data_IF_745113776581
#
_entry.id   IF_745113776581
#
_cell.length_a   1.000
_cell.length_b   1.000
_cell.length_c   1.000
_cell.angle_alpha   90.00
_cell.angle_beta   90.00
_cell.angle_gamma   90.00
#
_symmetry.space_group_name_H-M   'P 1'
#
loop_
_entity.id
_entity.type
_entity.pdbx_description
1 polymer ?
#
# COMPACT_ATOMS: atom_id res chain seq x y z
N UNK A 1 -22.87 23.43 -6.51
CA UNK A 1 -24.02 22.83 -8.09
C UNK A 1 -23.39 23.17 -9.26
N UNK A 2 -23.75 24.36 -10.01
CA UNK A 2 -23.23 24.95 -11.13
C UNK A 2 -21.50 24.54 -11.38
N UNK A 3 -20.88 24.89 -10.31
CA UNK A 3 -19.81 24.90 -10.58
C UNK A 3 -18.79 23.88 -10.35
N UNK A 4 -19.40 22.38 -9.85
CA UNK A 4 -18.76 21.23 -10.08
C UNK A 4 -19.40 20.58 -11.05
N UNK A 5 -20.51 21.00 -11.89
CA UNK A 5 -21.24 20.03 -12.77
C UNK A 5 -20.39 20.84 -14.14
N UNK A 6 -19.62 22.20 -14.22
CA UNK A 6 -18.86 22.57 -14.71
C UNK A 6 -17.65 22.11 -15.13
N UNK A 7 -17.05 22.15 -13.84
CA UNK A 7 -15.58 20.98 -13.89
C UNK A 7 -15.55 19.88 -14.33
N UNK A 8 -16.77 19.14 -13.81
CA UNK A 8 -16.71 17.62 -14.57
C UNK A 8 -16.98 17.81 -16.12
N UNK A 9 -17.51 18.63 -16.28
CA UNK A 9 -17.86 19.00 -17.74
C UNK A 9 -16.15 19.01 -18.49
N UNK A 10 -15.42 20.12 -18.08
CA UNK A 10 -14.41 20.21 -18.48
C UNK A 10 -13.27 19.17 -18.37
N UNK A 11 -13.22 18.54 -17.11
CA UNK A 11 -12.61 17.02 -16.99
C UNK A 11 -12.99 15.96 -18.29
N UNK A 12 -14.53 16.07 -18.03
CA UNK A 12 -15.08 15.07 -19.18
C UNK A 12 -14.50 15.10 -20.76
N UNK A 13 -14.13 16.57 -21.30
CA UNK A 13 -13.80 16.70 -22.05
C UNK A 13 -12.61 16.00 -22.58
N UNK A 14 -11.45 16.43 -21.29
CA UNK A 14 -9.84 16.31 -21.47
C UNK A 14 -10.15 15.00 -21.68
N UNK A 15 -10.75 13.86 -20.63
CA UNK A 15 -10.34 12.34 -20.90
C UNK A 15 -10.77 11.91 -21.71
N UNK A 16 -11.82 12.51 -22.53
CA UNK A 16 -12.60 11.39 -23.80
C UNK A 16 -11.38 12.20 -25.03
N UNK A 17 -10.68 13.32 -25.15
CA UNK A 17 -9.81 13.43 -26.31
C UNK A 17 -8.49 12.77 -25.41
N UNK A 18 -7.93 12.35 -24.39
CA UNK A 18 -6.55 11.57 -23.80
C UNK A 18 -7.11 10.21 -24.06
N UNK A 19 -8.30 9.93 -24.67
CA UNK A 19 -8.39 8.19 -24.91
C UNK A 19 -9.76 7.75 -25.81
N UNK A 20 -9.25 8.29 -27.54
CA UNK A 20 -10.67 8.62 -28.25
C UNK A 20 -10.81 7.08 -27.96
N UNK A 21 -10.19 6.09 -28.12
CA UNK A 21 -10.89 4.75 -28.59
C UNK A 21 -11.18 4.24 -27.22
N UNK A 22 -11.79 4.84 -26.70
CA UNK A 22 -11.88 4.47 -25.25
C UNK A 22 -13.78 5.05 -24.97
N UNK A 23 -14.71 3.96 -25.45
CA UNK A 23 -16.40 4.34 -25.19
C UNK A 23 -16.72 4.10 -24.13
N UNK A 24 -16.61 4.98 -22.75
CA UNK A 24 -17.07 4.57 -21.46
C UNK A 24 -18.20 5.93 -21.89
N UNK A 25 -19.38 6.22 -21.00
CA UNK A 25 -20.20 7.25 -21.24
C UNK A 25 -20.07 7.80 -19.53
N UNK A 26 -20.58 8.83 -20.13
CA UNK A 26 -20.69 10.20 -19.31
C UNK A 26 -20.52 9.64 -17.63
N UNK A 27 -21.87 9.07 -17.70
CA UNK A 27 -23.04 8.90 -16.22
C UNK A 27 -22.26 8.16 -15.54
N UNK A 28 -21.20 6.97 -16.05
CA UNK A 28 -20.39 6.36 -15.22
C UNK A 28 -19.29 6.65 -14.79
N UNK A 29 -18.69 7.62 -15.88
CA UNK A 29 -17.45 7.88 -15.61
C UNK A 29 -17.67 9.36 -13.78
N UNK A 30 -19.11 9.66 -14.35
CA UNK A 30 -19.45 11.14 -12.89
C UNK A 30 -19.36 9.99 -11.76
N UNK A 31 -20.57 9.25 -12.05
CA UNK A 31 -20.66 7.92 -10.93
C UNK A 31 -19.19 7.31 -10.34
N UNK A 32 -18.46 7.25 -11.31
CA UNK A 32 -16.80 6.83 -10.69
C UNK A 32 -16.35 7.79 -9.74
N UNK A 33 -16.79 8.78 -10.20
CA UNK A 33 -15.97 10.10 -9.71
C UNK A 33 -16.49 10.60 -8.20
N UNK A 34 -17.78 10.66 -8.26
CA UNK A 34 -18.28 10.69 -7.30
C UNK A 34 -18.45 9.44 -5.94
N UNK A 35 -18.43 8.53 -6.46
CA UNK A 35 -18.05 7.37 -5.55
C UNK A 35 -16.60 7.08 -4.56
N UNK A 36 -15.52 8.28 -5.64
CA UNK A 36 -14.41 7.82 -5.06
C UNK A 36 -13.89 9.54 -4.57
N UNK A 37 -14.11 10.10 -4.97
CA UNK A 37 -13.96 12.27 -4.98
C UNK A 37 -14.72 13.08 -4.05
N UNK A 38 -14.41 13.48 -2.58
CA UNK A 38 -15.21 14.47 -2.64
C UNK A 38 -14.61 15.95 -3.28
N UNK A 39 -15.78 16.49 -2.98
CA UNK A 39 -15.72 18.51 -3.93
C UNK A 39 -14.34 18.71 -4.12
N UNK A 40 -13.96 19.15 -2.75
CA UNK A 40 -12.55 19.90 -2.69
C UNK A 40 -11.34 19.01 -3.33
N UNK A 41 -11.62 17.39 -3.31
CA UNK A 41 -10.59 16.51 -4.36
C UNK A 41 -10.61 16.50 -5.70
N UNK A 42 -12.03 16.70 -6.18
CA UNK A 42 -12.70 16.49 -7.95
C UNK A 42 -11.97 18.10 -8.27
N UNK A 43 -12.17 19.22 -6.97
CA UNK A 43 -11.41 20.54 -8.20
C UNK A 43 -10.38 20.67 -7.90
N UNK A 44 -9.50 19.92 -7.13
CA UNK A 44 -7.87 19.98 -7.13
C UNK A 44 -7.17 18.71 -8.05
N UNK A 45 -8.31 17.89 -8.89
CA UNK A 45 -7.97 16.67 -9.55
C UNK A 45 -7.36 17.64 -11.18
N UNK A 46 -6.14 17.13 -12.09
CA UNK A 46 -5.40 17.51 -12.91
C UNK A 46 -6.37 16.88 -13.68
N UNK A 47 -6.11 17.76 -14.90
CA UNK A 47 -6.54 17.22 -16.17
C UNK A 47 -5.91 15.72 -16.39
N UNK A 48 -4.31 15.97 -16.41
CA UNK A 48 -3.57 13.90 -16.16
C UNK A 48 -4.32 13.16 -15.69
N UNK A 49 -4.77 13.85 -14.48
CA UNK A 49 -4.63 12.45 -13.35
C UNK A 49 -6.87 12.09 -13.64
N UNK A 50 -7.41 13.40 -14.38
CA UNK A 50 -8.91 12.88 -14.42
C UNK A 50 -8.79 12.00 -15.94
N UNK A 51 -8.18 11.92 -16.56
CA UNK A 51 -7.45 11.13 -18.01
C UNK A 51 -7.12 10.12 -17.38
N UNK A 52 -6.19 9.64 -16.28
CA UNK A 52 -5.95 8.67 -15.65
C UNK A 52 -6.97 7.57 -15.38
N UNK A 53 -7.80 8.23 -14.80
CA UNK A 53 -8.84 7.98 -13.80
C UNK A 53 -9.87 7.54 -14.72
N UNK A 54 -10.23 8.26 -16.01
CA UNK A 54 -11.11 7.66 -17.19
C UNK A 54 -10.89 6.52 -17.87
N UNK A 55 -9.36 6.41 -17.77
CA UNK A 55 -9.06 4.72 -18.04
C UNK A 55 -9.08 3.90 -17.09
N UNK A 56 -8.63 4.09 -16.13
CA UNK A 56 -9.10 3.28 -14.89
C UNK A 56 -10.24 2.69 -15.13
N UNK A 57 -11.16 3.68 -14.90
CA UNK A 57 -12.75 3.65 -15.09
C UNK A 57 -13.31 2.42 -15.78
N UNK A 58 -13.00 2.68 -16.81
CA UNK A 58 -13.59 2.16 -18.13
C UNK A 58 -12.49 0.96 -18.10
N UNK A 59 -10.93 0.51 -17.39
CA UNK A 59 -10.65 -0.71 -17.29
C UNK A 59 -11.60 -1.53 -16.48
N UNK A 60 -11.87 -0.83 -15.40
CA UNK A 60 -13.05 -1.78 -14.10
C UNK A 60 -13.86 -2.15 -14.85
N UNK A 61 -14.70 -1.42 -15.57
CA UNK A 61 -16.16 -1.59 -16.18
C UNK A 61 -16.00 -2.85 -17.60
N UNK A 62 -14.34 -3.17 -17.93
CA UNK A 62 -13.99 -4.12 -18.75
C UNK A 62 -14.69 -3.09 -20.05
N UNK A 63 -14.60 -1.78 -20.26
CA UNK A 63 -15.10 -1.12 -21.46
C UNK A 63 -13.95 -1.72 -22.91
N UNK A 64 -14.50 -2.22 -23.82
CA UNK A 64 -13.78 -2.62 -25.16
C UNK A 64 -12.73 -1.52 -25.55
N UNK A 65 -11.50 -1.89 -25.99
CA UNK A 65 -10.76 -1.00 -26.21
C UNK A 65 -9.94 -0.58 -24.94
N UNK A 66 -10.28 0.03 -23.94
CA UNK A 66 -9.87 0.14 -22.66
C UNK A 66 -8.53 -0.52 -21.77
N UNK A 67 -8.57 -1.85 -21.67
CA UNK A 67 -7.45 -2.87 -21.45
C UNK A 67 -6.17 -2.57 -22.49
N UNK A 68 -6.52 -2.50 -23.62
CA UNK A 68 -5.63 -2.55 -24.63
C UNK A 68 -4.57 -0.97 -24.79
N UNK A 69 -5.32 0.04 -24.57
CA UNK A 69 -4.89 1.54 -24.73
C UNK A 69 -4.19 1.54 -23.43
N UNK A 70 -4.65 1.13 -22.24
CA UNK A 70 -3.66 0.73 -21.04
C UNK A 70 -2.43 0.06 -21.33
N UNK A 71 -2.45 -1.26 -22.16
CA UNK A 71 -1.43 -1.92 -22.10
C UNK A 71 0.03 -1.01 -22.81
N UNK A 72 -0.79 -0.31 -24.05
CA UNK A 72 -0.17 0.09 -24.81
C UNK A 72 0.79 1.65 -24.39
N UNK A 73 -0.03 2.26 -23.27
CA UNK A 73 0.78 3.31 -22.85
C UNK A 73 1.22 2.94 -21.60
N UNK A 74 1.24 2.04 -20.63
CA UNK A 74 1.57 1.82 -19.34
C UNK A 74 2.51 0.22 -19.31
N UNK A 75 2.55 -0.18 -20.30
CA UNK A 75 3.85 -1.50 -20.60
C UNK A 75 4.94 -1.42 -20.54
N UNK A 76 5.39 -0.34 -21.71
CA UNK A 76 6.45 0.57 -21.61
C UNK A 76 7.46 1.13 -20.16
N UNK A 77 6.35 1.47 -19.91
CA UNK A 77 7.06 2.13 -18.23
C UNK A 77 6.79 0.75 -17.28
N UNK A 78 5.97 -0.52 -17.38
CA UNK A 78 6.21 -1.72 -16.23
C UNK A 78 7.18 -2.60 -16.65
N UNK A 79 7.53 -2.56 -18.49
CA UNK A 79 8.99 -3.18 -18.92
C UNK A 79 9.81 -2.96 -18.26
N UNK A 80 10.60 -1.97 -18.24
CA UNK A 80 11.54 -0.80 -17.93
C UNK A 80 12.07 -1.32 -16.61
N UNK A 81 10.57 -0.96 -15.58
CA UNK A 81 10.89 -1.07 -13.84
C UNK A 81 11.23 -2.16 -13.34
N UNK A 82 10.45 -3.98 -14.65
CA UNK A 82 10.70 -5.16 -14.06
C UNK A 82 11.96 -5.62 -14.57
N UNK A 83 12.86 -5.18 -15.42
CA UNK A 83 14.13 -5.28 -16.01
C UNK A 83 15.16 -5.43 -14.84
N UNK A 84 14.89 -4.09 -14.04
CA UNK A 84 15.96 -4.28 -12.73
C UNK A 84 15.83 -5.45 -12.11
N UNK A 85 14.70 -6.06 -12.10
CA UNK A 85 14.50 -7.56 -11.40
C UNK A 85 14.59 -9.05 -11.84
N UNK A 86 15.66 -8.67 -12.79
CA UNK A 86 16.06 -10.26 -13.67
C UNK A 86 17.24 -10.40 -12.78
N UNK A 87 17.50 -10.42 -11.30
CA UNK A 87 18.69 -10.61 -10.59
C UNK A 87 17.97 -11.62 -9.44
N UNK A 88 16.83 -11.90 -9.99
CA UNK A 88 16.23 -13.26 -9.10
C UNK A 88 15.76 -14.41 -9.65
N UNK A 89 16.05 -14.58 -11.24
CA UNK A 89 15.73 -15.48 -11.95
C UNK A 89 14.15 -16.16 -12.35
N UNK A 90 13.12 -14.90 -12.51
CA UNK A 90 12.11 -14.76 -12.96
C UNK A 90 12.02 -13.94 -14.22
N UNK A 91 11.70 -14.38 -15.32
CA UNK A 91 11.51 -13.51 -16.71
C UNK A 91 11.13 -12.52 -15.96
N UNK A 92 11.61 -11.08 -17.08
CA UNK A 92 10.73 -9.84 -16.97
C UNK A 92 9.48 -10.37 -17.87
N UNK A 93 9.22 -10.62 -18.86
CA UNK A 93 7.99 -10.78 -19.38
C UNK A 93 6.94 -11.76 -18.28
N UNK A 94 7.28 -12.61 -17.94
CA UNK A 94 6.41 -13.36 -17.19
C UNK A 94 5.74 -12.32 -15.64
N UNK A 95 6.71 -11.31 -15.36
CA UNK A 95 6.36 -10.83 -14.08
C UNK A 95 5.60 -9.92 -14.87
N UNK A 96 5.59 -8.86 -15.63
CA UNK A 96 4.83 -8.17 -16.32
C UNK A 96 3.07 -8.78 -17.08
N UNK A 97 3.30 -10.17 -17.00
CA UNK A 97 2.05 -10.74 -17.11
C UNK A 97 1.26 -10.96 -15.97
N UNK A 98 1.50 -11.33 -14.96
CA UNK A 98 1.44 -11.44 -13.08
C UNK A 98 1.07 -10.10 -12.77
N UNK A 99 1.92 -8.95 -13.45
CA UNK A 99 1.34 -7.64 -12.98
C UNK A 99 0.34 -7.08 -13.66
N UNK A 100 -0.05 -7.28 -14.94
CA UNK A 100 -1.09 -7.06 -15.90
C UNK A 100 -2.68 -7.97 -15.16
N UNK A 101 -2.39 -9.04 -15.24
CA UNK A 101 -3.70 -9.72 -14.33
C UNK A 101 -4.10 -9.50 -13.14
N UNK A 102 -3.02 -9.23 -12.40
CA UNK A 102 -3.36 -8.53 -10.69
C UNK A 102 -4.38 -7.21 -10.91
N UNK A 103 -3.64 -6.21 -12.17
CA UNK A 103 -4.01 -5.21 -11.93
C UNK A 103 -5.76 -5.26 -12.94
N UNK A 104 -5.63 -5.99 -14.29
CA UNK A 104 -6.57 -6.08 -14.94
C UNK A 104 -7.47 -6.82 -14.79
N UNK A 105 -7.79 -8.24 -13.75
CA UNK A 105 -8.33 -8.89 -14.00
C UNK A 105 -8.99 -9.02 -12.83
N UNK A 106 -10.15 -9.00 -12.39
CA UNK A 106 -10.99 -9.43 -11.19
C UNK A 106 -10.24 -10.63 -10.53
N UNK A 107 -9.97 -10.53 -9.15
CA UNK A 107 -9.70 -11.30 -7.93
C UNK A 107 -10.94 -12.36 -7.33
N UNK A 108 -11.41 -13.30 -7.90
CA UNK A 108 -12.59 -13.99 -7.32
C UNK A 108 -14.03 -13.07 -7.40
N UNK A 109 -14.78 -12.63 -6.55
CA UNK A 109 -15.92 -11.90 -6.78
C UNK A 109 -15.84 -10.23 -6.61
N UNK A 110 -14.46 -9.54 -6.03
CA UNK A 110 -14.14 -8.21 -6.24
C UNK A 110 -14.17 -7.61 -7.60
N UNK A 111 -14.49 -6.30 -7.55
CA UNK A 111 -13.29 -5.44 -8.79
C UNK A 111 -11.91 -5.89 -8.91
N UNK A 112 -11.46 -5.63 -10.33
CA UNK A 112 -10.36 -5.62 -10.60
C UNK A 112 -9.74 -4.58 -10.05
N UNK A 113 -8.30 -4.66 -9.66
CA UNK A 113 -7.28 -3.84 -8.32
C UNK A 113 -6.91 -2.22 -9.32
N UNK A 114 -7.36 -2.45 -10.62
CA UNK A 114 -7.10 -1.17 -10.82
C UNK A 114 -8.48 -0.06 -11.09
N UNK A 115 -9.63 -0.17 -10.08
CA UNK A 115 -10.42 -0.05 -9.67
C UNK A 115 -10.27 0.99 -8.63
N UNK A 116 -9.38 0.23 -7.71
CA UNK A 116 -8.80 1.29 -6.51
C UNK A 116 -7.89 2.21 -6.79
N UNK A 117 -7.82 2.80 -7.74
CA UNK A 117 -7.46 4.11 -8.23
C UNK A 117 -8.51 4.78 -8.12
N UNK A 118 -7.49 6.24 -7.10
CA UNK A 118 -8.90 7.11 -7.11
C UNK A 118 -8.45 8.15 -7.43
N UNK A 119 -7.10 8.53 -8.49
CA UNK A 119 -6.66 9.83 -8.84
C UNK A 119 -6.21 10.94 -8.03
N UNK A 120 -5.57 10.39 -6.93
CA UNK A 120 -4.97 11.02 -5.90
C UNK A 120 -3.35 11.51 -5.96
N UNK A 121 -2.64 10.56 -6.96
CA UNK A 121 -1.40 10.31 -7.51
C UNK A 121 -1.77 10.15 -8.77
N UNK A 122 -0.37 10.51 -9.70
CA UNK A 122 -0.75 9.52 -11.68
C UNK A 122 -1.05 7.90 -11.20
N UNK A 123 -1.31 7.53 -12.48
CA UNK A 123 -1.25 6.03 -12.42
C UNK A 123 -0.23 5.79 -12.78
N UNK A 124 1.00 5.92 -13.13
CA UNK A 124 1.87 5.09 -13.66
C UNK A 124 2.88 5.22 -12.26
N UNK A 125 2.57 6.41 -11.09
CA UNK A 125 3.25 5.74 -9.68
C UNK A 125 2.79 5.37 -8.96
N UNK A 126 1.24 4.94 -8.91
CA UNK A 126 -0.16 3.93 -8.62
C UNK A 126 1.10 2.54 -8.91
N UNK A 127 0.79 2.04 -10.41
CA UNK A 127 1.28 0.92 -11.26
C UNK A 127 2.70 0.89 -10.61
N UNK A 128 3.91 1.79 -10.54
CA UNK A 128 5.07 1.21 -10.24
C UNK A 128 4.99 0.29 -9.19
N UNK A 129 4.31 1.27 -7.79
CA UNK A 129 4.03 -0.04 -6.44
C UNK A 129 3.68 -0.89 -7.09
N UNK A 130 2.03 -1.10 -7.59
CA UNK A 130 1.34 -2.88 -8.26
C UNK A 130 2.95 -3.52 -8.47
N UNK A 131 3.80 -3.02 -9.87
CA UNK A 131 4.72 -4.14 -9.92
C UNK A 131 5.59 -4.62 -8.93
N UNK A 132 6.03 -3.52 -8.31
CA UNK A 132 6.41 -3.99 -6.86
C UNK A 132 6.57 -4.97 -6.41
N UNK A 133 5.14 -4.66 -5.83
CA UNK A 133 4.85 -5.57 -4.71
C UNK A 133 4.44 -6.90 -5.36
N UNK A 134 4.26 -7.28 -7.05
CA UNK A 134 3.42 -8.02 -7.71
C UNK A 134 5.04 -9.04 -7.62
N UNK A 135 6.02 -8.25 -7.78
CA UNK A 135 7.55 -8.96 -8.10
C UNK A 135 7.96 -9.16 -6.71
N UNK A 136 8.27 -8.30 -5.22
CA UNK A 136 8.25 -8.69 -4.28
C UNK A 136 7.65 -10.19 -3.87
N UNK A 137 6.05 -10.28 -4.08
CA UNK A 137 5.45 -11.44 -3.81
C UNK A 137 6.04 -12.61 -4.53
N UNK A 138 5.87 -12.50 -6.08
CA UNK A 138 6.24 -13.69 -6.85
C UNK A 138 7.51 -13.99 -6.14
N UNK A 139 8.50 -13.10 -6.24
CA UNK A 139 10.02 -13.74 -5.54
C UNK A 139 9.64 -14.34 -3.96
N UNK A 140 8.99 -14.26 -2.96
CA UNK A 140 8.75 -14.46 -1.99
C UNK A 140 8.41 -15.98 -1.98
N UNK A 141 7.19 -16.15 -2.92
CA UNK A 141 6.74 -17.25 -3.16
C UNK A 141 7.52 -18.41 -4.21
N UNK A 142 8.35 -17.71 -4.79
CA UNK A 142 9.55 -18.84 -5.58
C UNK A 142 10.73 -18.70 -4.39
N UNK A 143 10.93 -17.97 -3.30
CA UNK A 143 12.07 -18.37 -2.19
C UNK A 143 11.59 -19.34 -1.09
N UNK A 144 9.88 -19.38 -0.58
CA UNK A 144 9.34 -20.23 -0.52
C UNK A 144 9.41 -21.29 -0.59
N UNK A 145 8.71 -21.55 -2.11
CA UNK A 145 9.47 -22.86 -3.09
C UNK A 145 11.08 -23.42 -3.13
N UNK A 146 12.18 -22.40 -3.41
CA UNK A 146 13.36 -23.12 -3.28
C UNK A 146 14.26 -23.15 -1.83
N UNK A 147 13.65 -22.44 -0.94
CA UNK A 147 14.09 -22.37 0.13
C UNK A 147 13.78 -23.86 1.48
N UNK A 148 12.92 -24.36 0.74
CA UNK A 148 12.23 -25.59 1.02
C UNK A 148 13.52 -26.43 0.68
N UNK A 149 14.56 -26.14 0.32
CA UNK A 149 16.31 -26.43 -0.20
C UNK A 149 16.82 -25.34 0.59
N UNK A 150 18.31 -25.82 1.41
CA UNK A 150 18.79 -25.02 2.36
C UNK A 150 19.70 -24.14 1.09
N UNK A 151 19.63 -22.41 1.33
CA UNK A 151 20.81 -21.39 1.48
C UNK A 151 20.44 -20.57 1.12
N UNK A 152 20.64 -19.48 2.12
CA UNK A 152 21.46 -18.15 1.83
C UNK A 152 20.51 -16.69 1.76
N UNK A 153 20.71 -15.83 3.06
CA UNK A 153 19.69 -14.83 3.27
C UNK A 153 20.51 -13.30 3.24
N UNK A 154 21.74 -12.82 2.85
CA UNK A 154 22.48 -12.21 2.67
C UNK A 154 22.15 -10.57 2.02
N UNK A 155 21.48 -10.03 0.47
CA UNK A 155 21.76 -9.32 -0.28
C UNK A 155 20.79 -8.26 -0.06
N UNK A 156 19.89 -7.70 0.85
CA UNK A 156 18.14 -7.31 0.52
C UNK A 156 18.32 -6.02 0.54
N UNK A 157 19.52 -5.35 0.93
CA UNK A 157 19.48 -3.62 1.61
C UNK A 157 19.75 -2.45 0.70
N UNK A 158 19.88 -2.72 -0.48
CA UNK A 158 19.97 -1.24 -1.12
C UNK A 158 19.45 -1.29 -2.39
N UNK A 159 18.81 -0.07 -2.94
CA UNK A 159 17.84 0.57 -3.96
C UNK A 159 16.92 0.69 -4.11
N UNK A 160 16.57 2.06 -3.73
CA UNK A 160 15.80 2.76 -4.05
C UNK A 160 14.34 3.49 -4.26
N UNK A 161 14.17 4.34 -4.20
CA UNK A 161 12.55 5.16 -3.74
C UNK A 161 12.47 6.87 -3.99
N UNK A 162 12.01 7.33 -5.01
CA UNK A 162 11.32 8.44 -5.57
C UNK A 162 11.79 9.27 -4.73
N UNK A 163 12.23 10.87 -4.69
CA UNK A 163 13.04 11.34 -3.80
C UNK A 163 11.84 12.71 -2.83
N UNK A 164 11.09 12.74 -3.93
CA UNK A 164 9.57 13.31 -2.81
C UNK A 164 8.48 12.46 -2.31
N UNK A 165 8.44 11.49 -2.78
CA UNK A 165 7.74 10.31 -1.73
C UNK A 165 8.63 10.10 -0.66
N UNK A 166 9.95 9.87 -0.89
CA UNK A 166 10.92 9.83 -0.06
C UNK A 166 10.73 10.60 1.21
N UNK A 167 10.33 12.02 1.04
CA UNK A 167 10.60 13.08 1.93
C UNK A 167 9.21 12.71 2.51
N UNK A 168 8.55 12.62 1.75
CA UNK A 168 6.50 12.45 2.63
C UNK A 168 7.23 10.93 3.56
N UNK A 169 7.45 9.87 3.30
CA UNK A 169 7.74 8.81 3.49
C UNK A 169 8.56 8.88 4.90
N UNK A 170 9.70 9.65 4.76
CA UNK A 170 10.28 9.60 5.42
C UNK A 170 9.65 11.01 6.66
N UNK A 171 8.87 11.74 6.46
CA UNK A 171 8.52 12.46 7.67
C UNK A 171 7.10 11.82 8.15
N UNK A 172 6.72 11.35 7.44
CA UNK A 172 5.57 10.18 8.04
C UNK A 172 5.75 8.80 8.53
N UNK A 173 7.41 8.54 8.28
CA UNK A 173 8.04 7.60 9.46
C UNK A 173 8.34 8.20 10.59
N UNK A 174 9.44 9.24 10.26
CA UNK A 174 9.60 10.42 11.27
C UNK A 174 8.54 9.91 12.59
N UNK A 175 7.00 10.87 12.10
CA UNK A 175 5.81 11.44 12.89
C UNK A 175 5.72 10.02 13.60
N UNK A 176 5.09 8.66 12.81
CA UNK A 176 5.45 7.69 13.29
C UNK A 176 6.02 6.50 14.20
N UNK A 177 7.60 6.85 14.24
CA UNK A 177 8.34 6.57 14.85
C UNK A 177 8.32 7.13 16.20
N UNK A 178 8.30 8.34 15.97
CA UNK A 178 8.10 9.34 17.82
C UNK A 178 6.62 9.12 17.93
N UNK A 179 5.47 8.66 17.37
CA UNK A 179 4.27 8.14 17.99
C UNK A 179 4.75 7.26 18.96
N UNK A 180 4.69 6.27 17.84
CA UNK A 180 5.08 4.80 18.50
C UNK A 180 5.82 4.54 19.36
N UNK A 181 7.08 5.53 19.53
CA UNK A 181 8.04 5.52 20.77
C UNK A 181 7.18 6.15 22.11
N UNK A 182 6.43 7.10 21.92
CA UNK A 182 5.61 7.80 23.18
C UNK A 182 4.61 6.91 23.77
N UNK A 183 3.62 6.00 22.27
CA UNK A 183 3.02 4.95 22.60
C UNK A 183 3.87 4.36 24.08
N UNK A 184 4.91 3.04 22.77
CA UNK A 184 5.82 2.17 23.94
C UNK A 184 6.14 2.77 25.14
N UNK A 185 6.70 3.85 25.70
CA UNK A 185 7.00 4.62 26.44
C UNK A 185 5.88 4.65 27.77
N UNK A 186 5.03 4.80 27.50
CA UNK A 186 3.30 4.80 28.28
C UNK A 186 3.02 3.31 28.40
N UNK A 187 3.51 2.45 28.08
CA UNK A 187 3.47 1.05 28.16
C UNK A 187 3.64 0.98 29.62
N UNK A 188 3.42 0.33 30.71
CA UNK A 188 3.82 -0.72 31.77
C UNK A 188 4.94 -1.56 31.63
N UNK A 189 5.57 -2.11 32.82
CA UNK A 189 6.69 -2.90 32.43
C UNK A 189 6.50 -4.36 31.87
N UNK A 190 5.01 -4.91 32.30
CA UNK A 190 4.86 -5.93 32.23
C UNK A 190 4.27 -6.30 30.61
N UNK A 191 3.59 -5.25 30.07
CA UNK A 191 3.08 -5.27 28.69
C UNK A 191 4.53 -4.87 27.36
N UNK A 192 5.50 -4.32 27.96
CA UNK A 192 6.66 -3.99 27.69
C UNK A 192 7.68 -5.40 27.33
N UNK A 193 7.60 -5.71 28.62
CA UNK A 193 8.24 -7.39 28.81
C UNK A 193 7.53 -8.31 27.69
N UNK A 194 6.37 -8.44 27.90
CA UNK A 194 4.85 -9.20 26.62
C UNK A 194 5.57 -8.99 25.16
N UNK A 195 5.80 -7.31 24.93
CA UNK A 195 5.79 -7.22 23.26
C UNK A 195 7.31 -7.77 23.21
N UNK A 196 8.63 -7.06 24.22
CA UNK A 196 9.64 -7.76 23.69
C UNK A 196 10.07 -9.39 23.62
N UNK A 197 9.44 -10.01 24.44
CA UNK A 197 9.53 -11.41 24.20
C UNK A 197 8.96 -11.92 22.80
N UNK A 198 7.74 -11.35 22.65
CA UNK A 198 6.80 -11.82 21.23
C UNK A 198 7.67 -11.24 19.74
N UNK A 199 8.26 -10.17 19.64
CA UNK A 199 8.52 -9.11 18.58
C UNK A 199 10.39 -9.26 18.90
N UNK A 200 10.94 -8.86 19.43
CA UNK A 200 12.35 -9.24 20.20
C UNK A 200 12.84 -10.41 20.08
N UNK A 201 12.30 -11.74 20.96
CA UNK A 201 13.14 -12.55 21.06
C UNK A 201 12.01 -14.04 20.48
N UNK A 202 11.30 -13.42 19.86
CA UNK A 202 10.39 -14.51 18.73
C UNK A 202 9.20 -15.24 19.76
N UNK A 203 9.68 -15.35 20.68
CA UNK A 203 8.92 -15.83 21.93
C UNK A 203 7.51 -16.65 21.21
N UNK A 204 6.89 -17.66 20.84
CA UNK A 204 5.08 -17.72 20.68
C UNK A 204 4.72 -17.33 21.86
N UNK A 205 2.74 -17.12 21.98
CA UNK A 205 1.99 -16.84 22.88
C UNK A 205 2.32 -18.27 23.95
N UNK A 206 2.66 -19.31 23.53
CA UNK A 206 3.08 -20.37 24.26
C UNK A 206 4.25 -20.29 24.95
N UNK A 207 5.23 -20.37 24.37
CA UNK A 207 6.67 -19.90 25.07
C UNK A 207 5.98 -19.07 26.23
N UNK A 208 5.21 -17.55 26.18
CA UNK A 208 5.47 -16.61 27.05
C UNK A 208 4.54 -17.29 28.19
N UNK A 209 3.38 -18.16 27.59
CA UNK A 209 2.38 -18.70 28.68
C UNK A 209 2.97 -19.54 29.90
N UNK A 210 4.45 -20.45 29.24
CA UNK A 210 5.46 -20.95 30.77
C UNK A 210 6.33 -20.21 30.93
N UNK A 211 6.47 -19.08 30.71
CA UNK A 211 7.29 -17.92 31.16
C UNK A 211 6.60 -17.72 32.48
N UNK A 212 5.21 -17.02 32.10
CA UNK A 212 4.51 -16.46 32.83
C UNK A 212 3.26 -16.88 33.75
N UNK A 213 3.70 -18.60 33.80
CA UNK A 213 3.28 -19.70 34.36
C UNK A 213 1.93 -19.57 34.14
N UNK A 214 1.01 -18.97 33.12
CA UNK A 214 -0.11 -19.11 32.58
C UNK A 214 -1.24 -19.85 31.96
N UNK A 215 -2.16 -19.66 31.15
CA UNK A 215 -2.54 -20.87 30.39
C UNK A 215 -2.33 -19.90 28.77
N UNK A 216 -2.18 -20.49 27.85
CA UNK A 216 -2.03 -20.04 26.57
C UNK A 216 -3.12 -18.85 26.02
N UNK A 217 -3.73 -19.44 26.23
CA UNK A 217 -5.19 -18.32 25.76
C UNK A 217 -5.15 -16.92 26.61
N UNK A 218 -5.08 -17.10 27.27
CA UNK A 218 -4.23 -16.50 28.50
C UNK A 218 -3.28 -15.35 28.05
N UNK A 219 -1.93 -15.93 28.13
CA UNK A 219 -0.95 -15.42 27.00
C UNK A 219 -1.51 -14.54 25.67
N UNK A 220 -2.12 -15.49 25.07
CA UNK A 220 -2.58 -15.05 23.96
C UNK A 220 -3.69 -13.31 23.48
N UNK A 221 -4.42 -13.25 24.75
CA UNK A 221 -5.44 -12.55 24.87
C UNK A 221 -4.62 -11.08 25.67
N UNK A 222 -3.69 -11.22 26.83
CA UNK A 222 -2.90 -10.63 26.63
C UNK A 222 -1.65 -9.78 25.80
N UNK A 223 -1.71 -10.73 24.67
CA UNK A 223 -0.63 -10.02 23.66
C UNK A 223 -1.84 -9.23 22.48
N UNK A 224 -2.78 -9.55 22.37
CA UNK A 224 -4.20 -9.21 21.63
C UNK A 224 -4.37 -7.98 22.23
N UNK A 225 -4.34 -7.71 23.11
CA UNK A 225 -5.21 -6.48 24.13
C UNK A 225 -3.81 -5.37 23.96
N UNK A 226 -2.71 -5.94 24.73
CA UNK A 226 -1.50 -4.88 23.97
C UNK A 226 -1.15 -4.64 22.89
N UNK A 227 -1.08 -5.15 21.90
CA UNK A 227 -1.17 -4.87 20.51
C UNK A 227 -2.47 -4.25 20.15
N UNK A 228 -3.46 -4.09 20.15
CA UNK A 228 -4.63 -3.76 20.00
C UNK A 228 -4.92 -1.87 20.51
N UNK A 229 -3.98 -1.80 21.93
CA UNK A 229 -3.88 -1.17 22.46
C UNK A 229 -2.57 0.39 21.69
N UNK A 230 -1.37 -0.79 21.63
CA UNK A 230 -0.42 0.30 20.72
C UNK A 230 -0.65 1.20 19.67
N UNK A 231 -1.73 0.08 18.77
CA UNK A 231 -1.87 0.35 17.30
C UNK A 231 -3.32 1.45 17.65
N UNK A 232 -3.96 1.38 18.54
CA UNK A 232 -5.01 2.36 18.89
C UNK A 232 -4.44 3.74 18.90
N UNK A 233 -3.21 3.37 20.31
CA UNK A 233 -3.00 5.25 20.56
C UNK A 233 -2.23 5.66 19.45
N UNK A 234 -1.28 4.89 19.01
CA UNK A 234 -0.26 5.23 17.63
C UNK A 234 -0.86 5.89 16.71
N UNK A 235 -2.30 5.28 16.26
CA UNK A 235 -2.96 6.30 15.40
C UNK A 235 -3.74 7.13 15.62
N UNK A 236 -4.57 7.26 16.91
CA UNK A 236 -4.81 8.64 17.62
C UNK A 236 -3.92 9.70 17.65
N UNK A 237 -2.59 9.38 18.28
CA UNK A 237 -1.47 10.56 18.29
C UNK A 237 -1.25 10.56 16.65
N UNK A 238 -1.31 10.00 15.75
CA UNK A 238 -0.55 10.53 14.77
C UNK A 238 -1.80 11.36 13.84
N UNK A 239 -2.93 11.13 14.04
CA UNK A 239 -4.24 12.04 13.77
C UNK A 239 -3.76 13.48 14.48
N UNK A 240 -3.59 13.40 15.95
CA UNK A 240 -3.57 14.56 16.26
C UNK A 240 -2.26 15.73 15.89
N UNK A 241 -0.93 14.60 15.83
CA UNK A 241 0.11 15.33 15.13
C UNK A 241 -0.40 15.76 13.70
N UNK A 242 -1.13 14.86 12.65
CA UNK A 242 -0.58 15.09 11.36
C UNK A 242 -1.98 15.79 10.87
N UNK A 243 -2.88 16.19 11.81
CA UNK A 243 -4.41 16.59 11.03
C UNK A 243 -5.24 16.29 10.44
N UNK A 244 -4.87 14.95 10.30
CA UNK A 244 -5.43 14.01 9.39
C UNK A 244 -6.54 13.17 10.02
N UNK A 245 -7.77 12.91 8.98
CA UNK A 245 -8.84 11.85 9.28
C UNK A 245 -8.29 10.69 9.26
N UNK A 246 -9.12 9.58 9.87
CA UNK A 246 -9.30 7.93 9.86
C UNK A 246 -8.26 7.38 8.45
N UNK A 247 -9.16 7.88 7.44
CA UNK A 247 -8.89 7.29 6.41
C UNK A 247 -7.90 7.32 5.59
N UNK A 248 -7.48 8.55 5.81
CA UNK A 248 -6.21 9.05 5.19
C UNK A 248 -4.82 8.63 5.95
N UNK A 249 -4.84 8.51 6.94
CA UNK A 249 -4.55 7.67 8.22
C UNK A 249 -3.94 6.28 7.26
N UNK A 250 -5.12 5.09 6.95
CA UNK A 250 -5.17 3.88 6.69
C UNK A 250 -4.65 3.77 5.16
N UNK A 251 -4.67 5.18 4.44
CA UNK A 251 -3.87 5.26 2.90
C UNK A 251 -2.52 5.24 3.33
N UNK A 252 -1.97 6.14 4.21
CA UNK A 252 -0.93 6.28 4.72
C UNK A 252 0.03 5.35 5.48
N UNK A 253 -0.54 4.82 6.24
CA UNK A 253 -0.21 3.08 6.93
C UNK A 253 -0.06 2.13 5.99
N UNK A 254 -0.99 2.13 5.28
CA UNK A 254 -0.58 0.94 3.49
C UNK A 254 0.29 1.42 3.14
N UNK A 255 1.17 2.61 2.93
CA UNK A 255 2.30 3.31 2.28
C UNK A 255 3.16 2.96 3.03
N UNK A 256 3.56 2.83 4.27
CA UNK A 256 4.87 2.50 4.70
C UNK A 256 4.60 1.07 5.84
N UNK A 257 3.81 -0.30 5.61
CA UNK A 257 3.56 -1.39 5.96
C UNK A 257 4.76 -2.26 5.52
N UNK A 258 5.24 -1.66 4.59
CA UNK A 258 6.13 -2.68 3.61
C UNK A 258 7.84 -2.85 4.44
N UNK A 259 8.26 -1.63 5.92
CA UNK A 259 9.07 -1.89 6.05
C UNK A 259 9.17 -1.90 8.17
N UNK A 260 7.63 -1.48 8.44
CA UNK A 260 7.16 -1.18 9.50
C UNK A 260 7.74 -2.13 11.07
N UNK A 261 8.04 -3.82 10.34
CA UNK A 261 9.01 -4.71 10.91
C UNK A 261 10.06 -4.45 11.68
N UNK A 262 10.70 -3.82 11.03
CA UNK A 262 12.45 -3.25 11.25
C UNK A 262 12.21 -2.28 12.63
N UNK A 263 11.35 -1.29 12.41
CA UNK A 263 11.40 -0.13 13.41
C UNK A 263 10.81 -0.91 15.02
N UNK A 264 9.93 -1.58 14.56
CA UNK A 264 9.85 -2.28 16.00
C UNK A 264 10.51 -2.53 17.00
N UNK A 265 11.56 -3.60 15.98
CA UNK A 265 12.34 -4.31 16.63
C UNK A 265 13.29 -3.66 17.10
N UNK A 266 13.82 -2.68 16.32
CA UNK A 266 15.29 -1.71 16.98
C UNK A 266 14.51 -0.67 17.89
N UNK A 267 13.71 -0.39 18.34
CA UNK A 267 12.50 0.96 19.51
C UNK A 267 12.66 -0.47 20.84
N UNK A 268 12.21 -1.41 20.75
CA UNK A 268 12.31 -2.61 21.84
C UNK A 268 13.76 -3.14 21.98
N UNK A 269 14.34 -3.10 21.28
CA UNK A 269 16.18 -3.48 21.64
C UNK A 269 16.80 -1.87 22.22
N UNK A 270 16.32 -1.37 22.08
CA UNK A 270 17.32 0.06 22.40
C UNK A 270 17.48 0.86 23.76
N UNK A 271 16.18 0.50 24.57
CA UNK A 271 15.39 0.83 25.66
C UNK A 271 16.50 -0.15 26.78
N UNK A 272 17.81 -0.27 26.71
CA UNK A 272 18.51 -0.43 27.53
C UNK A 272 19.72 0.49 27.72
N UNK A 273 19.51 1.94 28.36
CA UNK A 273 20.62 3.19 29.20
C UNK A 273 19.69 3.40 30.66
#
# INVERSE_FOLDING_TARGET
>A
MASVEARLDQLWNVCVRAWPSVELDRPRFVAHVDARLQAAELDALTPERAADLYLACACSLAVDGAAACFRQYFEPLLRSQLRDSDASGIDAADLLQLVLAHVLVPAGHGPPRIAEYGGRGSLSAWLRVVARRVAQNARRNRRDLVESLPQRLEDRLADDLDPELDYLKAHYRAAFRAALATVLAQLSARERTLLRMQVVDGLSATGIATIFRVHRATAKRWLAEVRARVLADTRAQLMGELGVELHELDSIMRLIDSHLAVSVRRHLGETQA
#
